data_IF_379223949180
#
_entry.id   IF_379223949180
#
_cell.length_a   1.000
_cell.length_b   1.000
_cell.length_c   1.000
_cell.angle_alpha   90.00
_cell.angle_beta   90.00
_cell.angle_gamma   90.00
#
_symmetry.space_group_name_H-M   'P 1'
#
loop_
_entity.id
_entity.type
_entity.pdbx_description
1 polymer ?
#
# COMPACT_ATOMS: atom_id res chain seq x y z
N UNK A 1 7.93 0.50 15.49
CA UNK A 1 8.95 0.21 14.47
C UNK A 1 7.45 -0.27 13.27
N UNK A 2 7.72 0.09 12.51
CA UNK A 2 6.61 -0.01 11.32
C UNK A 2 7.16 -1.40 10.87
N UNK A 3 6.18 -2.50 10.48
CA UNK A 3 6.47 -3.81 9.99
C UNK A 3 6.08 -3.96 8.56
N UNK A 4 7.81 -3.99 7.75
CA UNK A 4 7.16 -4.02 6.37
C UNK A 4 5.88 -4.68 5.84
N UNK A 5 5.01 -4.17 4.84
CA UNK A 5 4.27 -4.97 4.71
C UNK A 5 4.36 -6.25 3.89
N UNK A 6 3.57 -7.29 4.21
CA UNK A 6 3.48 -8.59 3.52
C UNK A 6 2.58 -8.64 2.18
N UNK A 7 3.14 -8.95 0.95
CA UNK A 7 2.55 -8.84 0.11
C UNK A 7 2.54 -9.90 -0.67
N UNK A 8 1.00 -10.62 -0.94
CA UNK A 8 1.03 -11.87 -2.03
C UNK A 8 2.45 -12.46 -2.75
N UNK A 9 2.62 -13.85 -2.85
CA UNK A 9 4.08 -14.00 -3.47
C UNK A 9 3.72 -14.05 -4.78
N UNK A 10 2.79 -14.24 -5.80
CA UNK A 10 2.63 -14.45 -6.69
C UNK A 10 2.46 -13.00 -7.42
N UNK A 11 2.81 -11.63 -6.58
CA UNK A 11 2.84 -10.16 -7.52
C UNK A 11 4.08 -10.45 -7.45
N UNK A 12 5.16 -11.09 -7.26
CA UNK A 12 6.45 -10.83 -7.18
C UNK A 12 7.28 -8.96 -7.29
N UNK A 13 6.64 -8.67 -6.58
CA UNK A 13 6.82 -7.03 -5.52
C UNK A 13 8.07 -7.39 -4.89
N UNK A 14 9.22 -6.30 -4.72
CA UNK A 14 9.83 -5.69 -3.61
C UNK A 14 10.57 -4.65 -3.60
N UNK A 15 11.01 -4.26 -2.50
CA UNK A 15 11.64 -2.75 -1.88
C UNK A 15 10.47 -2.17 -1.34
N UNK A 16 9.79 -2.04 -1.01
CA UNK A 16 8.42 -1.65 -0.29
C UNK A 16 8.75 -0.33 0.55
N UNK A 17 8.70 1.02 -0.52
CA UNK A 17 8.95 2.05 0.18
C UNK A 17 7.55 2.63 0.73
N UNK A 18 6.95 3.24 1.95
CA UNK A 18 6.18 4.00 2.36
C UNK A 18 6.13 5.59 1.81
N UNK A 19 4.69 5.86 0.86
CA UNK A 19 5.01 6.45 0.47
C UNK A 19 3.82 7.73 0.55
N UNK A 20 2.89 7.54 1.05
CA UNK A 20 1.77 7.95 1.67
C UNK A 20 0.86 7.61 3.00
N UNK A 21 1.01 7.66 3.71
CA UNK A 21 -0.22 7.36 4.84
C UNK A 21 -1.68 8.38 4.39
N UNK A 22 -2.83 7.85 4.07
CA UNK A 22 -3.96 8.53 3.80
C UNK A 22 -4.81 8.10 4.90
N UNK A 23 -5.80 8.63 5.26
CA UNK A 23 -6.65 8.30 6.17
C UNK A 23 -7.40 6.61 5.41
N UNK A 24 -7.85 6.40 4.36
CA UNK A 24 -8.27 5.73 3.71
C UNK A 24 -7.34 4.65 3.35
N UNK A 25 -6.21 4.69 3.25
CA UNK A 25 -4.98 4.06 2.61
C UNK A 25 -3.24 4.18 2.87
N UNK A 26 -2.65 2.92 2.78
CA UNK A 26 -1.17 3.23 3.10
C UNK A 26 -0.90 2.71 1.97
N UNK A 27 0.29 3.23 1.20
CA UNK A 27 0.59 4.02 -0.34
C UNK A 27 2.11 3.14 -0.44
N UNK A 28 2.21 2.56 -0.96
CA UNK A 28 3.89 1.97 -1.09
C UNK A 28 4.56 1.80 -2.81
N UNK A 29 5.45 2.13 -3.21
CA UNK A 29 6.09 2.49 -4.49
C UNK A 29 6.80 0.89 -4.11
N UNK A 30 6.89 0.05 -5.11
CA UNK A 30 7.42 -0.82 -4.80
C UNK A 30 8.34 -1.42 -6.65
N UNK A 31 9.10 -2.05 -6.42
CA UNK A 31 9.77 -2.66 -7.52
C UNK A 31 9.60 -3.67 -8.38
N UNK A 32 8.95 -4.13 -9.58
CA UNK A 32 9.03 -5.10 -10.37
C UNK A 32 9.48 -6.35 -10.37
N UNK A 33 9.55 -7.47 -11.25
CA UNK A 33 10.89 -8.13 -11.42
C UNK A 33 11.83 -7.51 -12.41
N UNK A 34 11.93 -6.41 -13.21
CA UNK A 34 11.77 -6.07 -14.27
C UNK A 34 12.80 -4.85 -13.93
N UNK A 35 12.73 -4.56 -12.87
CA UNK A 35 13.22 -3.09 -12.32
C UNK A 35 11.79 -1.95 -12.41
N UNK A 36 10.96 -2.10 -13.06
CA UNK A 36 9.82 -1.20 -13.52
C UNK A 36 8.96 -0.88 -12.06
N UNK A 37 9.11 0.98 -11.30
CA UNK A 37 8.17 0.63 -10.81
C UNK A 37 6.75 0.41 -10.26
N UNK A 38 6.27 0.28 -9.73
CA UNK A 38 4.67 0.24 -9.52
C UNK A 38 4.36 0.58 -7.66
N UNK A 39 2.92 0.51 -8.02
CA UNK A 39 2.31 1.23 -6.98
C UNK A 39 1.02 -0.22 -6.23
N UNK A 40 1.92 0.08 -4.66
CA UNK A 40 0.77 -1.16 -4.52
C UNK A 40 -0.14 0.19 -3.12
N UNK A 41 -1.75 -0.12 -3.46
CA UNK A 41 -2.15 0.63 -2.47
C UNK A 41 -3.71 -0.43 -1.28
N UNK A 42 -3.01 -0.31 -0.22
CA UNK A 42 -3.52 -1.06 0.75
C UNK A 42 -4.79 -0.20 1.17
N UNK A 43 -6.14 -0.54 1.45
CA UNK A 43 -6.96 -0.19 2.19
C UNK A 43 -6.96 -0.41 3.29
N UNK A 44 -7.37 0.45 4.09
CA UNK A 44 -7.93 0.47 5.77
C UNK A 44 -9.40 -0.14 5.65
N UNK A 45 -9.72 -0.85 6.63
CA UNK A 45 -10.39 -0.82 6.94
C UNK A 45 -11.50 0.47 7.02
N UNK A 46 -12.72 0.69 6.82
CA UNK A 46 -13.26 1.86 6.91
C UNK A 46 -14.66 1.61 7.75
N UNK A 47 -14.73 1.49 9.13
CA UNK A 47 -16.33 1.03 9.87
C UNK A 47 -17.38 2.02 9.29
N UNK A 48 -16.71 3.54 9.06
CA UNK A 48 -18.25 3.88 8.46
C UNK A 48 -18.06 5.02 7.35
N UNK A 49 -18.07 4.95 6.21
CA UNK A 49 -17.81 5.79 4.92
C UNK A 49 -18.61 6.85 5.20
N UNK A 50 -19.91 7.00 6.01
CA UNK A 50 -20.70 8.26 5.47
C UNK A 50 -19.96 9.26 6.21
N UNK A 51 -19.35 9.24 7.50
CA UNK A 51 -18.87 10.21 8.21
C UNK A 51 -17.81 11.14 7.99
N UNK A 52 -17.25 10.35 6.82
CA UNK A 52 -15.41 10.98 6.21
C UNK A 52 -15.36 11.49 5.12
N UNK A 53 -16.44 11.74 4.55
CA UNK A 53 -16.84 12.30 2.69
C UNK A 53 -17.28 14.13 3.27
N UNK A 54 -16.78 14.63 4.56
CA UNK A 54 -17.25 15.84 4.72
C UNK A 54 -16.52 17.16 4.02
#
# INVERSE_FOLDING_TARGET
MFMPPVFPAHWHVSQPVLIADTFSSLVWKVSLPDGTPAIVKGLKPIEDIADELR
#
